data_IF_729172221144
#
_entry.id   IF_729172221144
#
_cell.length_a   1.000
_cell.length_b   1.000
_cell.length_c   1.000
_cell.angle_alpha   90.00
_cell.angle_beta   90.00
_cell.angle_gamma   90.00
#
_symmetry.space_group_name_H-M   'P 1'
#
loop_
_entity.id
_entity.type
_entity.pdbx_description
1 polymer ?
#
# COMPACT_ATOMS: atom_id res chain seq x y z
N UNK A 1 -13.91 12.13 19.55
CA UNK A 1 -13.25 11.23 18.54
C UNK A 1 -12.85 11.24 16.85
N UNK A 2 -11.94 11.39 16.21
CA UNK A 2 -11.94 11.02 15.19
C UNK A 2 -12.24 9.81 14.60
N UNK A 3 -13.17 9.63 13.91
CA UNK A 3 -13.42 8.37 13.02
C UNK A 3 -12.40 7.32 12.22
N UNK A 4 -11.99 6.60 11.95
CA UNK A 4 -11.16 6.29 11.49
C UNK A 4 -11.60 5.63 10.18
N UNK A 5 -11.02 5.69 9.12
CA UNK A 5 -11.21 4.61 8.06
C UNK A 5 -10.27 4.04 7.89
N UNK A 6 -10.57 2.43 7.29
CA UNK A 6 -9.77 1.31 7.32
C UNK A 6 -10.05 1.00 6.02
N UNK A 7 -8.76 0.49 5.32
CA UNK A 7 -9.01 -0.42 3.65
C UNK A 7 -8.18 -1.35 3.78
N UNK A 8 -8.52 -2.39 4.77
CA UNK A 8 -7.57 -3.74 5.11
C UNK A 8 -6.81 -4.53 3.74
N UNK A 9 -7.43 -4.67 2.59
CA UNK A 9 -7.31 -5.13 1.53
C UNK A 9 -7.39 -3.95 0.11
N UNK A 10 -6.40 -2.91 -0.37
CA UNK A 10 -6.99 -2.61 -1.62
C UNK A 10 -6.80 -3.17 -2.54
N UNK A 11 -7.44 -2.70 -3.76
CA UNK A 11 -7.63 -3.85 -4.89
C UNK A 11 -6.43 -4.32 -5.42
N UNK A 12 -6.32 -5.54 -5.71
CA UNK A 12 -4.71 -5.64 -6.28
C UNK A 12 -4.01 -5.84 -5.43
N UNK A 13 -3.62 -5.72 -3.99
CA UNK A 13 -2.52 -5.75 -3.13
C UNK A 13 -3.45 -7.05 -2.18
N UNK A 14 -2.43 -7.97 -2.09
CA UNK A 14 -2.30 -9.16 -1.26
C UNK A 14 -3.14 -8.80 0.27
N UNK A 15 -3.91 -9.75 0.87
CA UNK A 15 -4.78 -9.01 1.78
C UNK A 15 -3.61 -9.25 3.29
N UNK A 16 -3.32 -8.54 3.76
CA UNK A 16 -2.64 -8.93 5.00
C UNK A 16 -3.21 -9.57 6.32
N UNK A 17 -2.56 -10.24 7.17
CA UNK A 17 -3.36 -11.21 8.18
C UNK A 17 -3.72 -10.41 9.58
N UNK A 18 -2.74 -9.34 9.93
CA UNK A 18 -2.64 -8.55 10.86
C UNK A 18 -2.91 -7.53 10.95
N UNK A 19 -2.95 -6.59 9.80
CA UNK A 19 -2.85 -5.23 10.16
C UNK A 19 -3.64 -4.46 8.76
N UNK A 20 -4.05 -3.18 8.50
CA UNK A 20 -4.74 -2.74 7.65
C UNK A 20 -3.55 -1.62 6.60
N UNK A 21 -3.53 -1.91 5.55
CA UNK A 21 -2.81 -1.52 4.41
C UNK A 21 -3.35 0.06 4.57
N UNK A 22 -4.30 0.54 4.48
CA UNK A 22 -4.68 2.01 4.19
C UNK A 22 -5.59 2.62 5.42
N UNK A 23 -4.80 2.99 6.32
CA UNK A 23 -5.74 4.13 7.56
C UNK A 23 -5.52 5.49 6.96
N UNK A 24 -6.36 6.40 7.46
CA UNK A 24 -7.17 7.51 7.15
C UNK A 24 -8.03 8.04 8.63
N UNK A 25 -7.58 9.24 8.87
CA UNK A 25 -8.28 9.52 10.00
C UNK A 25 -9.15 11.13 9.37
N UNK A 26 -9.15 12.03 10.12
CA UNK A 26 -9.92 13.37 10.22
C UNK A 26 -8.66 14.14 9.47
N UNK A 27 -8.68 14.82 8.42
CA UNK A 27 -7.95 15.55 7.57
C UNK A 27 -7.56 15.04 6.53
N UNK A 28 -6.09 15.36 6.23
CA UNK A 28 -5.46 14.59 4.31
C UNK A 28 -4.81 14.26 5.03
N UNK A 29 -4.43 13.23 6.20
CA UNK A 29 -3.12 12.22 6.43
C UNK A 29 -3.53 10.87 5.98
N UNK A 30 -3.01 10.08 5.29
CA UNK A 30 -3.05 9.09 5.00
C UNK A 30 -2.11 7.93 5.36
N UNK A 31 -1.91 7.28 6.29
CA UNK A 31 -1.31 6.00 6.94
C UNK A 31 -1.28 4.97 5.78
N UNK A 32 0.01 4.42 5.07
CA UNK A 32 -0.14 3.32 4.21
C UNK A 32 1.00 2.41 5.06
N UNK A 33 1.11 1.26 5.28
CA UNK A 33 1.47 0.37 5.88
C UNK A 33 2.72 -0.42 4.35
N UNK A 34 3.90 -0.65 5.19
CA UNK A 34 5.16 -1.02 4.10
C UNK A 34 4.43 -1.87 3.21
N UNK A 35 4.73 -1.94 1.89
CA UNK A 35 4.52 -2.83 0.88
C UNK A 35 5.36 -4.04 0.12
N UNK A 36 5.39 -4.85 0.18
CA UNK A 36 6.53 -6.15 -0.25
C UNK A 36 5.98 -6.32 -1.44
N UNK A 37 6.94 -6.87 -2.15
CA UNK A 37 7.41 -7.71 -3.76
C UNK A 37 6.55 -8.42 -4.06
N UNK A 38 4.55 -8.41 -3.63
CA UNK A 38 3.78 -10.09 -3.10
C UNK A 38 3.00 -9.59 -4.93
N UNK A 39 2.63 -10.09 -5.71
CA UNK A 39 1.35 -9.68 -6.77
C UNK A 39 0.14 -10.31 -5.47
N UNK A 40 -1.42 -10.13 -6.17
CA UNK A 40 -2.40 -9.69 -5.34
C UNK A 40 -2.31 -11.16 -4.87
N UNK A 41 -2.10 -12.93 -5.40
CA UNK A 41 -2.31 -13.91 -4.62
C UNK A 41 -1.15 -13.75 -3.51
N UNK A 42 -1.03 -13.25 -3.17
CA UNK A 42 0.70 -12.95 -2.33
C UNK A 42 1.74 -13.99 -2.51
N UNK A 43 2.29 -13.90 -3.90
CA UNK A 43 3.59 -15.03 -4.57
C UNK A 43 4.77 -13.68 -4.28
N UNK A 44 5.95 -13.83 -4.05
CA UNK A 44 6.94 -12.90 -4.39
C UNK A 44 7.09 -13.07 -6.44
N UNK A 45 7.53 -11.58 -6.32
CA UNK A 45 7.61 -11.61 -7.69
C UNK A 45 9.13 -11.17 -7.59
N UNK A 46 9.89 -11.67 -9.24
CA UNK A 46 10.93 -11.32 -8.88
C UNK A 46 12.49 -12.04 -7.78
N UNK A 47 11.65 -13.56 -7.58
CA UNK A 47 12.50 -14.11 -6.44
C UNK A 47 13.74 -13.81 -6.72
N UNK A 48 14.93 -13.24 -7.75
CA UNK A 48 15.97 -13.10 -8.25
C UNK A 48 16.33 -11.62 -8.72
N UNK A 49 15.18 -11.16 -8.99
CA UNK A 49 15.19 -9.66 -9.76
C UNK A 49 15.26 -8.66 -8.54
N UNK A 50 15.75 -8.09 -7.97
CA UNK A 50 15.64 -6.95 -6.97
C UNK A 50 15.07 -5.36 -7.52
N UNK A 51 15.04 -5.29 -8.98
CA UNK A 51 14.62 -3.99 -9.60
C UNK A 51 13.58 -4.57 -9.93
N UNK A 52 12.58 -5.78 -10.10
CA UNK A 52 11.63 -6.33 -10.23
C UNK A 52 10.91 -6.19 -8.75
N UNK A 53 11.44 -6.79 -8.21
CA UNK A 53 10.72 -6.63 -6.64
C UNK A 53 10.32 -4.84 -6.05
N UNK A 54 11.85 -4.10 -6.49
CA UNK A 54 11.34 -2.85 -5.98
C UNK A 54 9.85 -2.31 -6.90
N UNK A 55 10.16 -2.50 -8.48
CA UNK A 55 8.94 -2.11 -9.42
C UNK A 55 7.43 -2.62 -8.67
N UNK A 56 7.29 -3.99 -8.18
CA UNK A 56 6.26 -4.56 -7.34
C UNK A 56 6.15 -4.00 -6.28
N UNK A 57 6.46 -3.48 -5.28
CA UNK A 57 6.92 -2.32 -3.71
C UNK A 57 5.76 -1.15 -4.58
N UNK A 58 6.51 -0.48 -5.26
CA UNK A 58 5.86 0.56 -6.12
C UNK A 58 5.01 0.48 -6.84
N UNK A 59 4.51 -0.04 -7.31
CA UNK A 59 3.05 -0.77 -7.96
C UNK A 59 1.84 -0.93 -7.12
N UNK A 60 2.59 -1.92 -5.67
CA UNK A 60 1.22 -2.14 -4.28
C UNK A 60 1.00 -0.40 -3.70
N UNK A 61 2.16 0.11 -3.79
CA UNK A 61 2.07 1.87 -3.19
C UNK A 61 1.05 2.26 -3.86
N UNK A 62 1.42 2.30 -5.38
CA UNK A 62 0.21 2.79 -6.26
C UNK A 62 -1.13 2.66 -5.63
N UNK A 63 -1.06 1.06 -5.89
CA UNK A 63 -3.08 0.62 -5.47
C UNK A 63 -3.10 1.27 -3.91
N UNK A 64 -2.76 1.29 -3.19
CA UNK A 64 -2.26 1.50 -1.51
C UNK A 64 -2.44 3.42 -1.64
N UNK A 65 -2.53 4.31 -2.79
CA UNK A 65 -2.53 5.64 -2.66
C UNK A 65 -3.94 5.82 -4.01
N UNK A 66 -3.93 5.04 -4.81
CA UNK A 66 -4.99 5.36 -5.32
C UNK A 66 -6.30 4.70 -5.06
N UNK A 67 -6.44 3.52 -3.80
CA UNK A 67 -7.88 3.65 -2.73
C UNK A 67 -8.02 4.61 -1.73
N UNK A 68 -7.20 5.78 -1.17
CA UNK A 68 -6.88 7.16 -0.50
C UNK A 68 -7.52 8.01 -1.40
N UNK A 69 -7.66 7.39 -2.69
CA UNK A 69 -7.90 8.79 -3.32
C UNK A 69 -6.37 9.91 -3.67
N UNK A 70 -5.31 9.25 -3.72
CA UNK A 70 -4.41 9.86 -3.59
C UNK A 70 -3.49 9.49 -4.72
N UNK A 71 -2.12 10.39 -5.25
CA UNK A 71 -0.88 9.87 -6.19
C UNK A 71 0.22 10.14 -5.40
N UNK A 72 1.23 9.87 -5.98
CA UNK A 72 2.35 9.61 -5.91
C UNK A 72 3.12 11.25 -5.30
N UNK A 73 2.57 12.20 -6.17
CA UNK A 73 2.82 13.67 -5.66
C UNK A 73 2.44 13.88 -4.19
N UNK A 74 1.59 13.30 -3.71
CA UNK A 74 0.89 13.61 -2.51
C UNK A 74 1.92 13.28 -1.15
N UNK A 75 3.14 11.95 -2.07
CA UNK A 75 3.60 11.49 -0.95
C UNK A 75 4.99 12.58 -0.32
N UNK A 76 4.87 12.64 0.93
CA UNK A 76 5.50 13.44 1.55
C UNK A 76 6.79 12.92 2.69
N UNK A 77 6.76 11.66 3.07
CA UNK A 77 7.73 10.87 3.33
C UNK A 77 7.50 9.00 2.74
N UNK A 78 8.92 8.41 2.60
CA UNK A 78 9.06 7.15 2.40
C UNK A 78 9.54 6.65 3.34
N UNK A 79 10.21 5.88 3.82
CA UNK A 79 10.89 4.93 4.66
C UNK A 79 11.71 3.71 3.96
#
# INVERSE_FOLDING_TARGET
MSELTRIPAPDGVAPAAAYTHVVMGSGRFVAISGQLALDEAGEVVGRSDPAAQARQVFENLHRCLAAAGATFDEVVKLT
#
